data_IF_304656028997
#
_entry.id   IF_304656028997
#
_cell.length_a   1.000
_cell.length_b   1.000
_cell.length_c   1.000
_cell.angle_alpha   90.00
_cell.angle_beta   90.00
_cell.angle_gamma   90.00
#
_symmetry.space_group_name_H-M   'P 1'
#
loop_
_entity.id
_entity.type
_entity.pdbx_description
1 polymer ?
#
# COMPACT_ATOMS: atom_id res chain seq x y z
N UNK A 1 -9.66 16.48 -15.56
CA UNK A 1 -9.70 15.37 -16.20
C UNK A 1 -9.64 14.03 -15.37
N UNK A 2 -10.68 13.46 -15.43
CA UNK A 2 -10.80 12.01 -14.59
C UNK A 2 -10.10 11.09 -14.87
N UNK A 3 -9.08 10.76 -14.51
CA UNK A 3 -7.91 9.46 -14.60
C UNK A 3 -9.10 8.07 -14.98
N UNK A 4 -10.18 7.87 -14.02
CA UNK A 4 -11.35 6.92 -14.38
C UNK A 4 -11.58 7.03 -15.66
N UNK A 5 -12.22 7.93 -15.96
CA UNK A 5 -12.71 7.87 -17.71
C UNK A 5 -11.72 7.24 -18.31
N UNK A 6 -10.54 7.61 -18.46
CA UNK A 6 -9.62 6.81 -19.71
C UNK A 6 -9.89 5.03 -19.68
N UNK A 7 -10.25 5.08 -18.41
CA UNK A 7 -9.53 3.29 -18.26
C UNK A 7 -11.11 2.87 -18.55
N UNK A 8 -11.31 1.69 -19.20
CA UNK A 8 -12.60 1.03 -19.51
C UNK A 8 -12.84 0.35 -18.41
N UNK A 9 -13.89 -0.20 -18.52
CA UNK A 9 -14.72 -0.91 -16.75
C UNK A 9 -14.60 -1.87 -17.22
N UNK A 10 -13.97 -2.94 -18.28
CA UNK A 10 -14.04 -4.59 -18.03
C UNK A 10 -13.01 -4.31 -16.80
N UNK A 11 -11.97 -3.73 -16.53
CA UNK A 11 -10.62 -3.67 -15.82
C UNK A 11 -11.16 -3.55 -14.35
N UNK A 12 -11.88 -3.29 -14.15
CA UNK A 12 -12.48 -2.95 -12.55
C UNK A 12 -12.19 -3.87 -11.92
N UNK A 13 -12.58 -5.34 -12.03
CA UNK A 13 -12.57 -6.63 -11.50
C UNK A 13 -10.97 -6.84 -11.10
N UNK A 14 -10.15 -7.15 -12.19
CA UNK A 14 -8.73 -6.97 -11.71
C UNK A 14 -8.02 -5.84 -10.96
N UNK A 15 -8.70 -4.57 -11.22
CA UNK A 15 -7.87 -3.54 -10.40
C UNK A 15 -8.44 -3.75 -8.73
N UNK A 16 -9.79 -4.09 -8.72
CA UNK A 16 -9.71 -4.51 -7.43
C UNK A 16 -9.92 -5.66 -6.55
N UNK A 17 -8.58 -6.76 -7.46
CA UNK A 17 -7.96 -7.45 -6.56
C UNK A 17 -6.75 -6.94 -6.22
N UNK A 18 -6.00 -5.82 -6.94
CA UNK A 18 -4.95 -5.39 -6.24
C UNK A 18 -5.33 -4.66 -5.31
N UNK A 19 -6.50 -3.83 -5.34
CA UNK A 19 -6.92 -3.36 -3.83
C UNK A 19 -7.49 -3.79 -2.63
N UNK A 20 -7.41 -5.48 -3.02
CA UNK A 20 -7.79 -6.45 -1.80
C UNK A 20 -6.35 -7.28 -1.42
N UNK A 21 -5.21 -7.32 -2.27
CA UNK A 21 -4.47 -7.01 -1.68
C UNK A 21 -3.46 -6.19 -1.02
N UNK A 22 -4.16 -5.03 -1.43
CA UNK A 22 -3.54 -3.93 -0.53
C UNK A 22 -4.31 -3.44 1.05
N UNK A 23 -5.03 -4.18 1.55
CA UNK A 23 -5.86 -4.67 2.33
C UNK A 23 -5.00 -4.51 3.33
N UNK A 24 -5.22 -4.65 4.80
CA UNK A 24 -4.20 -4.22 6.24
C UNK A 24 -4.18 -5.26 6.63
N UNK A 25 -4.82 -6.50 6.53
CA UNK A 25 -4.83 -8.38 6.87
C UNK A 25 -4.09 -8.80 5.87
N UNK A 26 -3.53 -7.96 4.72
CA UNK A 26 -3.12 -9.18 3.43
C UNK A 26 -1.43 -8.85 3.85
N UNK A 27 -1.05 -7.58 3.84
CA UNK A 27 0.10 -6.80 4.05
C UNK A 27 0.62 -7.15 5.76
N UNK A 28 0.07 -6.73 6.61
CA UNK A 28 0.47 -7.24 7.97
C UNK A 28 0.71 -8.69 7.75
N UNK A 29 0.19 -9.44 7.17
CA UNK A 29 0.90 -11.32 7.16
C UNK A 29 1.85 -10.93 6.48
N UNK A 30 2.36 -10.35 5.30
CA UNK A 30 3.51 -10.64 4.52
C UNK A 30 4.11 -9.72 5.41
N UNK A 31 4.52 -8.70 6.33
CA UNK A 31 5.18 -8.24 7.44
C UNK A 31 5.65 -9.06 8.05
N UNK A 32 4.59 -10.31 8.60
CA UNK A 32 5.02 -11.61 9.61
C UNK A 32 5.88 -12.53 8.63
N UNK A 33 5.33 -12.98 7.61
CA UNK A 33 6.39 -13.89 6.76
C UNK A 33 7.83 -12.87 6.23
N UNK A 34 8.06 -11.79 6.34
CA UNK A 34 9.35 -11.15 5.99
C UNK A 34 9.57 -11.25 7.05
N UNK A 35 9.39 -10.79 8.71
CA UNK A 35 10.20 -11.19 9.95
C UNK A 35 10.59 -12.39 10.04
N UNK A 36 9.88 -13.59 10.12
CA UNK A 36 10.17 -15.03 10.19
C UNK A 36 10.75 -15.06 9.04
N UNK A 37 11.21 -14.47 8.44
CA UNK A 37 12.65 -15.32 6.76
C UNK A 37 13.33 -14.86 7.52
N UNK A 38 13.80 -13.33 8.25
CA UNK A 38 14.77 -12.64 8.79
C UNK A 38 15.63 -13.74 9.54
N UNK A 39 15.24 -14.68 10.83
CA UNK A 39 15.39 -15.69 11.54
C UNK A 39 16.33 -14.72 12.89
N UNK A 40 15.68 -13.34 12.95
CA UNK A 40 16.21 -12.24 13.83
C UNK A 40 15.06 -11.91 14.58
N UNK A 41 15.10 -12.25 16.08
CA UNK A 41 14.28 -11.59 16.76
C UNK A 41 13.88 -9.96 16.97
N UNK A 42 14.98 -9.26 16.64
CA UNK A 42 15.04 -7.80 16.38
C UNK A 42 13.85 -7.08 15.24
N UNK A 43 13.58 -8.19 14.39
CA UNK A 43 12.70 -7.97 12.97
C UNK A 43 11.23 -7.94 13.15
N UNK A 44 11.06 -8.24 14.72
CA UNK A 44 9.85 -8.18 15.52
C UNK A 44 9.64 -6.38 15.41
N UNK A 45 10.35 -5.84 15.64
CA UNK A 45 10.14 -4.05 15.81
C UNK A 45 10.50 -3.59 14.78
N UNK A 46 10.28 -4.24 13.22
CA UNK A 46 9.28 -3.72 12.14
C UNK A 46 8.29 -3.22 11.87
N UNK A 47 7.41 -3.96 12.97
CA UNK A 47 5.95 -3.46 13.58
C UNK A 47 5.80 -1.52 13.96
N UNK A 48 7.21 -1.49 14.96
CA UNK A 48 6.81 -0.57 15.32
C UNK A 48 7.15 0.67 14.35
N UNK A 49 7.83 0.68 13.21
CA UNK A 49 7.16 2.28 12.32
C UNK A 49 6.35 2.14 11.69
N UNK A 50 5.72 0.45 11.05
CA UNK A 50 4.68 0.35 10.47
C UNK A 50 3.26 0.80 11.43
N UNK A 51 3.27 0.38 12.37
CA UNK A 51 2.24 1.02 13.18
C UNK A 51 2.48 2.15 13.71
N UNK A 52 3.58 3.01 13.71
CA UNK A 52 3.41 4.29 13.94
C UNK A 52 3.05 5.12 12.44
N UNK A 53 3.52 4.57 11.40
CA UNK A 53 2.76 5.11 10.09
C UNK A 53 0.95 5.42 10.26
N UNK A 54 0.52 4.23 10.63
CA UNK A 54 -1.07 4.14 10.48
C UNK A 54 -1.87 5.07 12.04
N UNK A 55 -0.62 5.10 12.55
CA UNK A 55 -0.78 6.27 14.01
C UNK A 55 -1.01 7.93 13.06
N UNK A 56 -0.28 8.27 12.51
CA UNK A 56 0.07 9.40 11.57
C UNK A 56 -1.08 9.49 10.09
N UNK A 57 -1.11 8.32 9.74
CA UNK A 57 -2.51 8.22 8.44
C UNK A 57 -3.93 8.53 9.50
N UNK A 58 -4.05 8.00 10.79
CA UNK A 58 -5.55 8.05 11.53
C UNK A 58 -5.40 9.59 11.89
N UNK A 59 -4.42 9.64 12.42
CA UNK A 59 -4.10 11.46 13.04
C UNK A 59 -4.39 12.63 11.75
N UNK A 60 -3.87 12.28 11.08
CA UNK A 60 -3.68 13.20 9.55
C UNK A 60 -4.89 13.46 9.16
N UNK A 61 -5.88 11.90 8.75
CA UNK A 61 -7.23 12.25 8.17
C UNK A 61 -8.40 12.83 9.51
N UNK A 62 -8.03 12.84 10.59
CA UNK A 62 -8.79 13.59 11.69
C UNK A 62 -8.85 15.03 11.21
N UNK A 63 -7.48 15.18 10.89
CA UNK A 63 -6.82 17.08 11.13
C UNK A 63 -6.99 17.65 9.41
N UNK A 64 -7.04 16.76 8.76
CA UNK A 64 -6.79 17.17 7.75
C UNK A 64 -8.10 17.42 6.66
N UNK A 65 -9.09 18.26 6.44
CA UNK A 65 -10.56 18.20 5.52
C UNK A 65 -10.43 18.13 4.26
N UNK A 66 -9.79 17.27 4.21
CA UNK A 66 -9.89 16.21 2.49
C UNK A 66 -10.78 15.16 2.39
N UNK A 67 -12.07 15.59 1.54
CA UNK A 67 -13.27 14.86 1.27
C UNK A 67 -12.57 13.80 0.26
N UNK A 68 -13.17 12.62 0.50
CA UNK A 68 -13.35 11.79 -0.38
C UNK A 68 -13.97 11.68 -1.78
N UNK A 69 -13.17 10.90 -2.84
CA UNK A 69 -14.16 11.38 -4.21
C UNK A 69 -15.60 10.57 -3.82
N UNK A 70 -16.68 11.48 -4.64
CA UNK A 70 -18.37 11.33 -4.11
C UNK A 70 -18.20 9.45 -4.56
N UNK A 71 -19.36 8.69 -4.02
CA UNK A 71 -20.08 7.72 -4.19
C UNK A 71 -19.61 6.99 -5.96
N UNK A 72 -20.63 8.27 -6.57
CA UNK A 72 -21.02 8.08 -7.89
C UNK A 72 -19.37 7.53 -9.05
N UNK A 73 -17.89 7.83 -8.33
CA UNK A 73 -16.91 7.26 -8.48
C UNK A 73 -16.92 6.34 -8.32
N UNK A 74 -17.19 5.36 -7.24
CA UNK A 74 -16.68 3.90 -6.65
C UNK A 74 -16.77 3.07 -7.71
N UNK A 75 -15.76 2.35 -8.26
CA UNK A 75 -15.69 1.27 -9.13
C UNK A 75 -15.46 0.23 -8.78
N UNK A 76 -15.40 -0.14 -7.57
CA UNK A 76 -15.04 -1.62 -6.63
C UNK A 76 -15.74 -2.46 -7.29
N UNK A 77 -15.30 -3.72 -7.44
CA UNK A 77 -16.19 -4.63 -8.27
C UNK A 77 -16.04 -6.46 -7.90
N UNK A 78 -16.01 -6.09 -6.51
CA UNK A 78 -15.90 -7.67 -6.03
C UNK A 78 -16.83 -7.59 -4.81
N UNK A 79 -17.51 -9.08 -5.03
CA UNK A 79 -18.32 -9.42 -4.03
C UNK A 79 -17.44 -9.43 -2.21
N UNK A 80 -16.29 -9.32 -1.86
CA UNK A 80 -15.14 -9.90 -1.23
C UNK A 80 -14.81 -8.51 -0.37
N UNK A 81 -14.95 -8.31 0.93
CA UNK A 81 -14.30 -7.35 1.41
C UNK A 81 -13.75 -7.76 2.74
N UNK A 82 -12.62 -7.71 3.43
CA UNK A 82 -11.83 -7.18 4.58
C UNK A 82 -12.48 -6.82 5.81
N UNK A 83 -12.44 -6.74 7.19
CA UNK A 83 -12.96 -5.98 8.37
C UNK A 83 -12.57 -4.92 8.30
N UNK A 84 -11.19 -4.39 7.32
CA UNK A 84 -10.76 -3.11 7.93
C UNK A 84 -11.61 -2.44 6.37
N UNK A 85 -12.00 -2.96 5.16
CA UNK A 85 -12.85 -2.28 4.68
C UNK A 85 -14.13 -1.36 5.14
N UNK A 86 -14.30 -1.63 5.95
CA UNK A 86 -15.45 -1.17 6.91
C UNK A 86 -15.25 -0.17 7.84
N UNK A 87 -13.95 0.30 8.15
CA UNK A 87 -13.65 1.00 8.84
C UNK A 87 -12.96 2.38 7.97
N UNK A 88 -13.90 3.83 7.86
CA UNK A 88 -14.19 4.91 7.19
C UNK A 88 -13.78 5.73 8.64
N UNK A 89 -12.58 6.55 8.33
CA UNK A 89 -12.17 7.26 9.06
C UNK A 89 -13.04 8.52 9.08
N UNK A 90 -13.84 8.80 7.34
CA UNK A 90 -14.31 10.16 7.58
C UNK A 90 -13.33 11.07 6.33
N UNK A 91 -12.31 11.14 6.47
CA UNK A 91 -11.19 11.83 5.22
C UNK A 91 -10.25 11.04 4.64
N UNK A 92 -10.20 11.36 3.41
CA UNK A 92 -9.72 10.77 2.29
C UNK A 92 -7.74 10.19 2.44
N UNK A 93 -7.37 11.36 3.29
CA UNK A 93 -6.06 11.94 2.65
C UNK A 93 -4.98 11.74 4.40
N UNK A 94 -4.27 10.93 3.86
CA UNK A 94 -3.31 9.94 2.96
C UNK A 94 -3.95 8.69 2.75
N UNK A 95 -3.68 8.22 1.68
CA UNK A 95 -4.26 6.71 1.15
C UNK A 95 -3.60 5.66 2.35
N UNK A 96 -4.13 5.00 3.14
CA UNK A 96 -3.71 3.44 3.89
C UNK A 96 -3.17 2.41 3.30
N UNK A 97 -3.73 2.69 1.99
CA UNK A 97 -3.46 1.30 0.69
C UNK A 97 -1.85 1.84 0.58
N UNK A 98 -1.78 2.90 -0.13
CA UNK A 98 -0.51 3.34 -0.54
C UNK A 98 0.61 3.13 0.24
N UNK A 99 0.53 3.73 1.28
CA UNK A 99 1.21 3.91 2.66
C UNK A 99 1.72 1.99 2.55
N UNK A 100 0.79 1.15 3.19
CA UNK A 100 0.95 0.00 3.21
C UNK A 100 1.93 -1.07 1.97
N UNK A 101 1.18 -0.31 0.73
CA UNK A 101 2.15 -1.19 -0.45
C UNK A 101 3.44 -0.74 -0.27
N UNK A 102 3.98 0.75 -0.24
CA UNK A 102 4.93 1.38 -0.41
C UNK A 102 5.42 0.51 0.93
N UNK A 103 5.27 0.76 2.00
CA UNK A 103 6.24 0.03 2.90
C UNK A 103 6.43 -1.42 3.09
N UNK A 104 5.99 -2.21 2.68
CA UNK A 104 6.13 -3.70 2.12
C UNK A 104 7.05 -3.80 1.22
N UNK A 105 6.60 -2.94 -0.10
CA UNK A 105 7.62 -3.43 -0.81
C UNK A 105 8.74 -2.84 -0.93
N UNK A 106 9.50 -1.49 0.01
CA UNK A 106 10.88 -1.01 0.46
C UNK A 106 10.99 -2.57 1.15
N UNK A 107 10.26 -2.98 2.03
CA UNK A 107 10.99 -4.61 2.65
C UNK A 107 11.62 -5.35 2.28
N UNK A 108 10.85 -5.58 1.47
CA UNK A 108 10.75 -7.35 0.20
C UNK A 108 11.74 -6.64 -0.84
N UNK A 109 11.92 -4.89 -1.55
CA UNK A 109 12.88 -4.48 -2.05
C UNK A 109 14.82 -5.21 -1.57
N UNK A 110 14.25 -4.56 -0.47
CA UNK A 110 15.62 -4.60 0.80
C UNK A 110 16.17 -6.05 0.61
N UNK A 111 15.20 -7.09 0.60
CA UNK A 111 15.25 -8.19 1.01
C UNK A 111 15.90 -8.50 -0.56
N UNK A 112 15.38 -8.56 -1.35
CA UNK A 112 15.93 -8.80 -3.03
C UNK A 112 17.10 -8.67 -3.24
N UNK A 113 17.07 -7.04 -2.66
CA UNK A 113 18.13 -6.60 -2.86
C UNK A 113 19.57 -7.21 -2.25
N UNK A 114 19.67 -7.76 -0.74
CA UNK A 114 20.75 -7.86 -0.01
C UNK A 114 20.75 -9.22 -0.38
N UNK A 115 19.87 -9.89 -0.99
CA UNK A 115 19.98 -11.73 -1.37
C UNK A 115 21.15 -12.36 -1.77
N UNK A 116 21.71 -13.18 -1.71
CA UNK A 116 22.62 -13.83 -2.71
C UNK A 116 22.01 -14.47 -4.30
N UNK A 117 21.06 -13.58 -4.71
CA UNK A 117 20.59 -13.79 -6.33
C UNK A 117 21.70 -13.44 -7.20
N UNK A 118 21.66 -13.52 -8.01
CA UNK A 118 22.24 -13.22 -9.67
C UNK A 118 21.83 -11.68 -10.08
N UNK A 119 22.33 -10.73 -10.65
CA UNK A 119 22.05 -9.41 -10.29
C UNK A 119 20.89 -9.44 -11.29
N UNK A 120 20.61 -10.25 -12.64
CA UNK A 120 20.07 -10.06 -13.63
C UNK A 120 18.72 -10.43 -12.75
N UNK A 121 17.91 -11.13 -11.75
CA UNK A 121 17.02 -12.11 -11.44
C UNK A 121 16.99 -10.84 -10.23
N UNK A 122 17.55 -10.16 -9.48
CA UNK A 122 17.73 -8.55 -8.38
C UNK A 122 16.64 -7.68 -9.57
N UNK A 123 17.21 -7.37 -10.68
CA UNK A 123 16.48 -6.59 -10.99
C UNK A 123 15.14 -6.69 -11.81
N UNK A 124 14.74 -8.33 -12.12
CA UNK A 124 13.33 -8.23 -12.88
C UNK A 124 12.39 -8.43 -11.63
N UNK A 125 12.94 -8.94 -10.35
CA UNK A 125 11.97 -8.83 -9.02
C UNK A 125 11.88 -7.98 -8.49
N UNK A 126 13.03 -6.78 -8.89
CA UNK A 126 12.46 -5.26 -8.33
C UNK A 126 11.50 -4.48 -9.67
N UNK A 127 11.71 -5.28 -10.66
CA UNK A 127 10.61 -4.49 -11.78
C UNK A 127 9.32 -4.68 -11.87
N UNK A 128 9.19 -6.13 -11.33
CA UNK A 128 7.91 -6.86 -11.09
C UNK A 128 7.24 -6.00 -9.98
N UNK A 129 8.25 -5.83 -8.70
CA UNK A 129 7.55 -5.35 -7.46
C UNK A 129 7.31 -3.50 -7.53
N UNK A 130 8.14 -3.32 -8.89
CA UNK A 130 7.89 -1.54 -9.49
C UNK A 130 6.58 -1.54 -10.14
N UNK A 131 6.53 -2.18 -10.82
CA UNK A 131 4.90 -2.97 -11.90
C UNK A 131 3.70 -2.90 -11.16
N UNK A 132 4.17 -3.84 -9.54
CA UNK A 132 3.08 -4.11 -8.50
C UNK A 132 2.56 -2.77 -8.14
N UNK A 133 3.43 -1.80 -7.52
CA UNK A 133 2.99 -0.66 -6.99
C UNK A 133 2.57 0.20 -7.70
N UNK A 134 2.85 0.21 -9.00
CA UNK A 134 2.24 1.26 -9.83
C UNK A 134 0.75 1.01 -10.25
N UNK A 135 0.57 -0.39 -10.30
CA UNK A 135 -0.74 -0.78 -10.85
C UNK A 135 -1.91 -0.71 -9.33
N UNK A 136 -1.29 -0.85 -8.25
CA UNK A 136 -1.67 -0.92 -7.27
C UNK A 136 -2.27 0.12 -6.68
N UNK A 137 -1.29 1.49 -6.74
CA UNK A 137 -1.73 3.07 -6.26
C UNK A 137 -2.34 3.33 -7.73
N UNK A 138 -2.43 3.22 -9.00
CA UNK A 138 -2.87 3.20 -9.52
C UNK A 138 -5.05 2.66 -9.21
N UNK A 139 -4.78 1.56 -9.10
CA UNK A 139 -6.13 0.95 -8.25
C UNK A 139 -6.63 2.00 -7.43
N UNK A 140 -6.16 2.45 -7.11
CA UNK A 140 -6.91 3.64 -6.13
C UNK A 140 -7.35 4.73 -6.80
N UNK A 141 -6.74 5.35 -7.54
CA UNK A 141 -7.41 7.17 -8.25
C UNK A 141 -8.19 5.83 -9.41
N UNK A 142 -8.24 4.96 -9.61
CA UNK A 142 -9.46 4.68 -10.92
C UNK A 142 -10.27 3.97 -10.80
N UNK A 143 -10.59 3.01 -9.71
CA UNK A 143 -11.80 2.64 -8.38
C UNK A 143 -12.10 3.85 -8.07
N UNK A 144 -11.62 5.08 -7.64
CA UNK A 144 -11.95 6.22 -7.32
C UNK A 144 -12.92 5.99 -5.69
N UNK A 145 -11.47 5.69 -5.10
CA UNK A 145 -11.18 5.52 -3.93
C UNK A 145 -10.20 6.41 -2.91
N UNK A 146 -9.62 7.07 -3.74
CA UNK A 146 -8.74 8.29 -3.63
C UNK A 146 -8.52 9.05 -4.27
N UNK A 147 -8.03 10.47 -3.64
CA UNK A 147 -7.45 11.62 -5.14
C UNK A 147 -6.25 11.12 -5.08
N UNK A 148 -5.50 11.40 -6.45
CA UNK A 148 -3.84 11.46 -6.65
C UNK A 148 -3.02 11.96 -5.45
N UNK A 149 -3.47 13.56 -4.70
CA UNK A 149 -2.82 13.39 -3.99
C UNK A 149 -2.82 12.84 -2.29
N UNK A 150 -3.88 11.96 -2.55
CA UNK A 150 -3.86 10.81 -1.02
C UNK A 150 -2.79 9.67 -1.43
N UNK A 151 -2.69 9.39 -2.53
CA UNK A 151 -1.90 8.15 -3.15
C UNK A 151 -0.46 9.10 -2.84
N UNK A 152 -0.19 10.11 -3.15
CA UNK A 152 1.00 10.62 -2.91
C UNK A 152 1.59 11.10 -1.52
N UNK A 153 0.55 11.34 -0.92
CA UNK A 153 0.59 11.48 0.97
C UNK A 153 0.72 9.99 1.36
N UNK A 154 0.76 8.86 0.90
CA UNK A 154 0.64 7.67 1.50
C UNK A 154 2.13 7.38 0.75
N UNK A 155 2.30 7.27 0.14
CA UNK A 155 3.47 6.65 -1.00
C UNK A 155 4.64 7.40 0.37
N UNK A 156 4.82 8.86 0.19
CA UNK A 156 5.83 9.67 1.12
C UNK A 156 5.84 9.28 2.80
N UNK A 157 4.72 8.79 3.10
CA UNK A 157 4.42 8.19 4.71
C UNK A 157 4.93 6.82 4.64
N UNK A 158 4.60 5.93 3.87
CA UNK A 158 4.57 4.17 3.84
C UNK A 158 6.76 4.44 3.39
N UNK A 159 7.51 5.46 2.72
CA UNK A 159 8.63 5.62 2.09
C UNK A 159 9.40 5.97 3.35
N UNK A 160 9.20 7.03 4.17
CA UNK A 160 9.76 7.34 5.25
C UNK A 160 9.59 6.39 6.35
N UNK A 161 8.26 5.60 6.46
CA UNK A 161 8.39 4.47 7.85
C UNK A 161 9.46 3.46 7.43
N UNK A 162 9.55 3.49 5.61
CA UNK A 162 10.10 1.97 5.55
C UNK A 162 11.42 2.51 5.89
N UNK A 163 12.49 3.32 5.45
CA UNK A 163 13.77 4.00 6.52
C UNK A 163 13.93 3.57 7.73
N UNK A 164 12.96 3.96 8.85
CA UNK A 164 13.06 3.37 9.98
C UNK A 164 12.97 2.12 10.14
N UNK A 165 11.91 1.14 9.00
CA UNK A 165 11.90 -0.27 9.54
C UNK A 165 13.46 -1.17 9.00
N UNK A 166 13.99 -0.25 8.26
CA UNK A 166 15.50 -1.05 7.87
C UNK A 166 16.41 -1.01 8.51
N UNK A 167 16.41 -0.23 9.38
CA UNK A 167 17.59 -0.49 11.02
C UNK A 167 16.79 -1.79 12.18
N UNK A 168 15.91 -2.95 11.82
CA UNK A 168 14.84 -3.82 12.40
C UNK A 168 15.53 -5.46 11.27
N UNK A 169 16.18 -4.72 10.01
CA UNK A 169 16.20 -6.42 8.83
C UNK A 169 17.33 -6.99 9.10
#
# INVERSE_FOLDING_TARGET
VRLQNHLPKKFDPYLSIFSLIGSFEVYSLLILLVIFSRKKIISIFVFLPFFFAHFVEIISKALLHQPPPPFMFHRFALFFNFPSSYVKPGYSYPSGHSLRTVFVSFLIGYLILNSKMKRLNKFLLVGVLFVFNFIMLLSRVTLGEHWATDVIGGVFLGISSSFFAFLFL
#
